data_IF_121461939640
#
_entry.id   IF_121461939640
#
_cell.length_a   1.000
_cell.length_b   1.000
_cell.length_c   1.000
_cell.angle_alpha   90.00
_cell.angle_beta   90.00
_cell.angle_gamma   90.00
#
_symmetry.space_group_name_H-M   'P 1'
#
loop_
_entity.id
_entity.type
_entity.pdbx_description
1 polymer ?
#
# COMPACT_ATOMS: atom_id res chain seq x y z
N UNK A 1 11.27 10.48 5.68
CA UNK A 1 10.68 9.80 4.37
C UNK A 1 9.59 9.98 3.80
N UNK A 2 9.20 10.58 2.46
CA UNK A 2 7.89 10.45 2.29
C UNK A 2 7.50 9.39 1.49
N UNK A 3 6.13 9.10 1.59
CA UNK A 3 5.61 8.25 0.68
C UNK A 3 4.43 8.44 0.25
N UNK A 4 3.99 8.23 -1.17
CA UNK A 4 2.80 9.34 -2.04
C UNK A 4 1.85 7.64 -2.26
N UNK A 5 0.82 7.93 -1.90
CA UNK A 5 0.20 6.14 -2.24
C UNK A 5 -0.70 6.87 -3.20
N UNK A 6 -1.41 6.38 -4.66
CA UNK A 6 -1.91 6.76 -6.00
C UNK A 6 -2.64 5.56 -6.04
N UNK A 7 -3.67 5.90 -6.84
CA UNK A 7 -4.46 4.90 -7.33
C UNK A 7 -4.97 5.54 -9.11
N UNK A 8 -5.13 4.19 -9.98
CA UNK A 8 -5.51 4.65 -10.68
C UNK A 8 -5.51 3.57 -11.97
N UNK A 9 -5.05 3.43 -13.41
CA UNK A 9 -5.06 2.82 -14.47
C UNK A 9 -3.55 2.57 -14.93
N UNK A 10 -2.98 1.44 -14.86
CA UNK A 10 -1.84 0.92 -15.50
C UNK A 10 -1.90 0.06 -16.81
N UNK A 11 -1.56 0.40 -18.16
CA UNK A 11 -1.16 -0.03 -19.15
C UNK A 11 -0.20 -1.89 -18.84
N UNK A 12 -0.69 -3.00 -18.93
CA UNK A 12 0.53 -3.86 -19.10
C UNK A 12 -0.18 -4.75 -20.53
N UNK A 13 0.82 -4.91 -20.97
CA UNK A 13 0.72 -5.76 -22.68
C UNK A 13 -0.42 -4.99 -23.52
N UNK A 14 -1.22 -3.75 -23.47
CA UNK A 14 -2.16 -3.35 -24.28
C UNK A 14 -3.53 -3.69 -23.29
N UNK A 15 -3.33 -4.07 -22.35
CA UNK A 15 -4.46 -4.12 -20.86
C UNK A 15 -4.54 -2.84 -19.88
N UNK A 16 -5.25 -2.16 -20.42
CA UNK A 16 -6.15 -1.40 -18.91
C UNK A 16 -5.89 -2.13 -17.84
N UNK A 17 -5.42 -2.11 -16.15
CA UNK A 17 -5.65 -2.37 -15.58
C UNK A 17 -5.69 -1.30 -14.34
N UNK A 18 -6.69 -1.45 -13.01
CA UNK A 18 -6.76 -0.77 -11.82
C UNK A 18 -5.25 -1.89 -11.17
N UNK A 19 -4.72 -0.53 -10.37
CA UNK A 19 -3.97 -0.58 -9.74
C UNK A 19 -3.58 0.58 -8.52
N UNK A 20 -2.93 0.31 -7.47
CA UNK A 20 -2.38 1.10 -6.53
C UNK A 20 -1.11 0.93 -6.91
N UNK A 21 -0.55 1.99 -6.65
CA UNK A 21 1.05 2.11 -6.27
C UNK A 21 1.63 3.53 -5.12
N UNK A 22 3.04 2.62 -4.73
CA UNK A 22 3.53 3.59 -3.69
C UNK A 22 4.88 4.18 -4.33
N UNK A 23 5.19 5.91 -4.46
CA UNK A 23 6.51 6.19 -4.61
C UNK A 23 6.87 6.68 -3.01
N UNK A 24 8.75 6.19 -3.07
CA UNK A 24 9.04 6.37 -2.09
C UNK A 24 10.54 6.69 -2.97
N UNK A 25 11.79 6.93 -2.04
CA UNK A 25 13.06 7.34 -2.18
C UNK A 25 13.51 5.99 -2.65
N UNK A 26 12.83 4.89 -2.47
CA UNK A 26 13.73 3.53 -3.24
C UNK A 26 12.78 3.43 -4.49
N UNK A 27 12.01 3.96 -5.07
CA UNK A 27 11.23 3.52 -6.21
C UNK A 27 10.33 3.32 -6.12
N UNK A 28 9.22 2.81 -7.12
CA UNK A 28 7.46 2.62 -7.12
C UNK A 28 7.21 0.97 -7.30
N UNK A 29 6.74 0.81 -6.35
CA UNK A 29 6.12 -0.31 -6.10
C UNK A 29 4.42 -0.47 -6.50
N UNK A 30 4.33 -1.08 -7.46
CA UNK A 30 2.97 -1.45 -8.01
C UNK A 30 1.87 -2.67 -7.88
N UNK A 31 0.79 -2.87 -7.19
CA UNK A 31 -0.19 -3.07 -6.45
C UNK A 31 -1.62 -3.49 -7.97
N UNK A 32 -1.49 -4.97 -8.42
CA UNK A 32 -2.43 -4.76 -9.83
C UNK A 32 -3.95 -5.49 -8.50
N UNK A 33 -4.84 -5.15 -8.94
CA UNK A 33 -6.13 -5.56 -7.93
C UNK A 33 -6.19 -6.91 -8.70
N UNK A 34 -6.14 -7.39 -8.39
CA UNK A 34 -6.07 -9.30 -8.28
C UNK A 34 -5.30 -10.00 -7.54
N UNK A 35 -4.13 -9.19 -7.02
CA UNK A 35 -3.28 -10.16 -6.28
C UNK A 35 -2.20 -9.94 -6.26
N UNK A 36 -1.44 -8.90 -7.85
CA UNK A 36 -0.19 -9.27 -8.30
C UNK A 36 0.77 -7.83 -7.99
N UNK A 37 2.02 -8.18 -7.07
CA UNK A 37 3.07 -7.08 -6.91
C UNK A 37 3.42 -6.97 -8.71
N UNK A 38 3.84 -5.69 -8.96
CA UNK A 38 4.95 -5.38 -10.05
C UNK A 38 6.29 -4.87 -9.38
N UNK A 39 6.92 -4.90 -9.78
CA UNK A 39 8.29 -4.19 -9.43
C UNK A 39 9.22 -3.36 -10.53
N UNK A 40 9.24 -2.19 -9.94
CA UNK A 40 10.00 -1.36 -11.02
C UNK A 40 10.80 -2.02 -11.57
N UNK A 41 10.74 -1.91 -13.24
CA UNK A 41 11.22 -2.72 -14.49
C UNK A 41 10.61 -3.51 -15.14
N UNK A 42 9.25 -4.01 -14.55
CA UNK A 42 8.61 -4.82 -15.64
C UNK A 42 7.99 -3.45 -17.14
N UNK A 43 7.19 -3.83 -17.91
CA UNK A 43 6.96 -2.75 -18.73
C UNK A 43 5.60 -2.48 -18.77
N UNK A 44 5.03 -1.69 -17.72
CA UNK A 44 3.92 -1.17 -17.75
C UNK A 44 3.88 0.48 -17.69
N UNK A 45 3.12 1.22 -18.54
CA UNK A 45 2.62 2.63 -18.68
C UNK A 45 1.59 2.94 -17.46
N UNK A 46 1.70 4.25 -16.63
CA UNK A 46 0.62 4.74 -15.72
C UNK A 46 -0.44 5.92 -16.50
N UNK A 47 -1.12 4.99 -17.49
CA UNK A 47 -1.86 5.72 -18.27
C UNK A 47 -2.91 7.40 -17.10
N UNK A 48 -3.61 6.60 -16.27
CA UNK A 48 -4.14 7.98 -15.38
C UNK A 48 -3.77 7.18 -13.57
N UNK A 49 -3.42 8.37 -13.06
CA UNK A 49 -3.46 8.61 -11.45
C UNK A 49 -4.27 9.80 -10.89
N UNK A 50 -4.51 9.20 -9.76
CA UNK A 50 -5.03 9.85 -8.69
C UNK A 50 -4.10 9.54 -7.23
N UNK A 51 -3.75 10.61 -7.02
CA UNK A 51 -3.10 11.07 -5.34
C UNK A 51 -4.34 10.67 -4.56
N UNK A 52 -3.87 9.43 -3.73
CA UNK A 52 -5.19 9.37 -2.85
C UNK A 52 -4.12 9.59 -1.32
N UNK A 53 -3.00 9.50 -0.98
CA UNK A 53 -2.68 10.20 0.49
C UNK A 53 -1.18 10.08 0.15
N UNK A 54 -0.07 10.91 1.31
CA UNK A 54 0.56 10.71 1.57
C UNK A 54 1.12 10.64 3.00
N UNK A 55 2.53 9.98 3.15
CA UNK A 55 2.81 9.33 4.59
C UNK A 55 4.53 10.03 4.68
N UNK A 56 4.17 11.02 6.09
CA UNK A 56 5.51 11.05 6.47
C UNK A 56 5.99 9.80 7.10
N UNK A 57 7.03 9.10 7.27
CA UNK A 57 7.82 7.80 7.73
C UNK A 57 9.37 8.40 8.46
N UNK A 58 9.73 9.08 9.35
CA UNK A 58 10.70 9.47 9.81
C UNK A 58 11.45 8.39 10.32
N UNK A 59 12.67 7.85 10.42
CA UNK A 59 13.13 7.45 11.00
C UNK A 59 13.21 5.60 10.72
N UNK A 60 12.44 5.38 9.38
CA UNK A 60 12.24 3.76 9.32
C UNK A 60 13.81 3.42 8.13
N UNK A 61 13.64 1.86 8.40
CA UNK A 61 14.88 1.95 7.49
C UNK A 61 13.73 1.69 6.11
N UNK A 62 14.89 1.37 4.89
CA UNK A 62 14.35 0.40 3.55
C UNK A 62 13.29 -0.47 3.66
N UNK A 63 13.54 -1.17 4.50
CA UNK A 63 13.17 -2.91 4.61
C UNK A 63 11.69 -2.63 5.72
N UNK A 64 11.87 -1.71 6.47
CA UNK A 64 10.27 -1.57 7.40
C UNK A 64 9.22 -0.69 6.27
N UNK A 65 9.92 0.54 5.41
CA UNK A 65 8.91 0.90 4.43
C UNK A 65 8.93 0.20 3.59
N UNK A 66 9.31 -0.94 2.76
CA UNK A 66 8.66 -1.95 1.95
C UNK A 66 7.82 -2.44 2.47
N UNK A 67 8.32 -3.41 3.59
CA UNK A 67 6.95 -4.03 4.83
C UNK A 67 5.83 -3.18 4.36
N UNK A 68 5.81 -1.77 4.97
CA UNK A 68 4.30 -0.86 5.30
C UNK A 68 3.82 -0.96 3.95
N UNK A 69 4.70 -0.25 3.10
CA UNK A 69 3.55 -0.25 1.38
C UNK A 69 3.30 -1.37 1.35
N UNK A 70 3.58 -3.11 1.51
CA UNK A 70 3.16 -3.65 0.88
C UNK A 70 2.01 -3.52 1.41
N UNK A 71 2.12 -3.66 2.22
CA UNK A 71 1.34 -3.81 3.79
C UNK A 71 -0.33 -3.04 3.07
N UNK A 72 0.63 -2.14 3.07
CA UNK A 72 -0.82 -0.64 2.33
C UNK A 72 -1.43 -0.63 1.50
N UNK A 73 -0.92 -1.04 0.19
CA UNK A 73 -1.30 -1.70 -0.91
C UNK A 73 -2.57 -2.70 -1.35
N UNK A 74 -1.77 -4.07 -0.20
CA UNK A 74 -2.64 -5.26 -0.51
C UNK A 74 -3.64 -5.03 0.83
N UNK A 75 -3.84 -4.71 1.44
CA UNK A 75 -4.92 -4.65 3.02
C UNK A 75 -6.49 -4.00 2.51
N UNK A 76 -6.21 -2.90 1.19
CA UNK A 76 -7.19 -2.01 0.64
C UNK A 76 -7.53 -0.87 1.77
N UNK A 77 -6.66 -0.41 2.53
CA UNK A 77 -6.77 0.43 3.32
C UNK A 77 -6.95 1.86 2.50
N UNK A 78 -6.18 1.92 1.20
CA UNK A 78 -6.69 3.14 0.18
C UNK A 78 -8.09 3.59 -0.06
N UNK A 79 -8.32 2.08 0.15
CA UNK A 79 -10.44 2.34 -0.77
C UNK A 79 -10.85 2.21 0.57
N UNK A 80 -10.96 3.00 1.94
CA UNK A 80 -11.67 2.81 3.25
C UNK A 80 -11.73 4.24 3.01
N UNK A 81 -13.61 4.55 3.34
CA UNK A 81 -13.72 5.93 3.11
C UNK A 81 -13.03 6.74 4.55
N UNK A 82 -12.87 7.86 3.91
CA UNK A 82 -12.10 9.08 4.77
C UNK A 82 -10.52 8.87 4.46
N UNK A 83 -10.09 7.73 3.93
CA UNK A 83 -8.51 8.24 3.68
C UNK A 83 -7.84 9.03 2.65
N UNK A 84 -8.46 9.47 2.29
CA UNK A 84 -8.05 10.68 1.01
C UNK A 84 -7.40 12.12 1.94
N UNK A 85 -6.16 12.10 1.46
CA UNK A 85 -5.34 12.97 2.26
C UNK A 85 -4.75 13.03 3.82
N UNK A 86 -5.32 11.50 4.27
CA UNK A 86 -5.46 11.61 5.72
C UNK A 86 -4.17 10.06 5.89
N UNK A 87 -2.98 10.56 5.57
CA UNK A 87 -1.92 9.60 5.90
C UNK A 87 -2.33 9.01 7.18
N UNK A 88 -2.47 9.29 8.27
CA UNK A 88 -2.34 9.33 9.62
C UNK A 88 -4.11 8.38 9.53
N UNK A 89 -4.91 8.24 9.14
CA UNK A 89 -5.84 7.04 9.16
C UNK A 89 -5.79 5.62 8.66
N UNK A 90 -4.44 5.57 7.74
CA UNK A 90 -4.32 4.57 7.50
C UNK A 90 -3.24 3.72 8.51
N UNK A 91 -2.24 4.32 8.92
CA UNK A 91 -1.68 4.08 10.05
C UNK A 91 -2.40 3.64 11.21
N UNK A 92 -3.08 4.05 11.72
CA UNK A 92 -4.34 3.81 12.81
C UNK A 92 -5.13 2.41 12.44
N UNK A 93 -5.50 2.32 11.19
CA UNK A 93 -6.12 1.24 10.42
C UNK A 93 -5.34 0.00 10.58
N UNK A 94 -4.10 0.36 9.77
CA UNK A 94 -2.91 -0.74 10.28
C UNK A 94 -2.64 -1.30 11.35
N UNK A 95 -2.44 -0.90 12.92
CA UNK A 95 -2.15 -1.03 13.51
C UNK A 95 -3.22 -1.37 14.81
N UNK A 96 -4.80 -0.80 14.19
CA UNK A 96 -5.46 -1.83 14.94
C UNK A 96 -6.16 -3.22 14.09
N UNK A 97 -5.70 -3.32 13.07
CA UNK A 97 -5.54 -4.97 12.67
C UNK A 97 -4.34 -5.64 12.70
N UNK A 98 -3.19 -4.67 13.30
CA UNK A 98 -2.24 -6.07 13.98
C UNK A 98 -2.72 -6.34 15.11
N UNK A 99 -3.22 -5.48 16.06
CA UNK A 99 -3.69 -5.68 17.61
C UNK A 99 -4.88 -6.40 17.57
N UNK A 100 -5.59 -6.16 16.33
CA UNK A 100 -7.01 -7.54 16.46
C UNK A 100 -5.96 -8.64 15.85
N UNK A 101 -5.57 -8.78 15.15
CA UNK A 101 -4.61 -10.43 15.07
C UNK A 101 -4.01 -10.92 16.13
N UNK A 102 -2.68 -10.15 16.74
CA UNK A 102 -2.24 -10.15 18.24
C UNK A 102 -3.81 -10.91 19.30
N UNK A 103 -4.65 -10.71 19.53
CA UNK A 103 -5.94 -10.41 20.32
C UNK A 103 -6.42 -11.99 20.06
N UNK A 104 -6.77 -12.26 18.53
CA UNK A 104 -7.26 -13.17 18.02
C UNK A 104 -5.93 -14.74 18.03
N UNK A 105 -4.61 -14.26 17.85
CA UNK A 105 -3.76 -15.14 18.20
C UNK A 105 -3.29 -15.66 19.98
N UNK A 106 -3.78 -14.84 20.64
CA UNK A 106 -4.05 -14.79 22.14
C UNK A 106 -5.11 -15.82 22.64
N UNK A 107 -6.34 -15.41 21.94
CA UNK A 107 -7.46 -16.18 22.17
C UNK A 107 -7.51 -17.42 21.66
N UNK A 108 -6.57 -18.03 20.92
CA UNK A 108 -6.27 -19.61 20.56
C UNK A 108 -5.26 -19.96 21.47
N UNK A 109 -6.13 -20.19 22.57
CA UNK A 109 -5.61 -21.61 23.51
C UNK A 109 -4.82 -22.69 22.98
N UNK A 110 -3.96 -22.73 22.99
CA UNK A 110 -2.86 -24.09 22.82
C UNK A 110 -3.44 -24.68 23.73
N UNK A 111 -3.42 -26.32 22.85
CA UNK A 111 -3.91 -27.51 23.99
C UNK A 111 -4.21 -27.10 25.39
#
# INVERSE_FOLDING_TARGET
>A
MLVRFWRGIIRKTSKEIRAFWAESDFGITVFIQGGEFVQSGEPYEIAAGELMTSLELPGLEREDIEFLIQRILEGGYLEKPGVKGKGDAILYMLVNEALHTLTKLSDVDLP
#
